data_IF_971045717330
#
_entry.id   IF_971045717330
#
_cell.length_a   1.000
_cell.length_b   1.000
_cell.length_c   1.000
_cell.angle_alpha   90.00
_cell.angle_beta   90.00
_cell.angle_gamma   90.00
#
_symmetry.space_group_name_H-M   'P 1'
#
loop_
_entity.id
_entity.type
_entity.pdbx_description
1 polymer ?
#
# COMPACT_ATOMS: atom_id res chain seq x y z
N UNK A 1 43.42 1.29 -2.36
CA UNK A 1 42.19 1.84 -3.43
C UNK A 1 41.26 0.46 -3.19
N UNK A 2 39.99 0.78 -2.72
CA UNK A 2 38.81 -0.18 -2.68
C UNK A 2 38.94 0.00 -4.25
N UNK A 3 38.45 -0.87 -5.23
CA UNK A 3 37.84 -0.38 -6.27
C UNK A 3 36.24 0.21 -6.46
N UNK A 4 36.74 1.49 -7.12
CA UNK A 4 35.73 2.43 -6.88
C UNK A 4 33.64 0.99 -7.66
N UNK A 5 32.85 1.43 -6.93
CA UNK A 5 31.77 0.51 -7.32
C UNK A 5 31.11 1.51 -8.21
N UNK A 6 31.41 0.69 -9.82
CA UNK A 6 30.25 1.07 -11.25
C UNK A 6 29.19 0.11 -11.18
N UNK A 7 28.25 0.97 -11.27
CA UNK A 7 26.69 0.04 -11.90
C UNK A 7 25.86 0.08 -10.37
N UNK A 8 25.29 -0.81 -10.98
CA UNK A 8 24.34 -1.69 -10.03
C UNK A 8 24.62 -1.24 -8.41
N UNK A 9 25.45 -1.70 -7.97
CA UNK A 9 26.35 -1.96 -6.80
C UNK A 9 26.85 0.05 -6.50
N UNK A 10 26.84 1.17 -6.73
CA UNK A 10 26.95 2.24 -6.60
C UNK A 10 25.77 2.79 -6.02
N UNK A 11 24.23 2.53 -6.64
CA UNK A 11 23.33 2.83 -6.46
C UNK A 11 22.78 2.58 -4.92
N UNK A 12 22.36 4.10 -4.15
CA UNK A 12 22.09 4.39 -3.04
C UNK A 12 20.78 3.97 -2.98
N UNK A 13 19.88 3.82 -3.91
CA UNK A 13 18.65 2.80 -3.79
C UNK A 13 18.79 1.66 -3.27
N UNK A 14 19.56 1.00 -4.04
CA UNK A 14 19.45 -0.94 -3.80
C UNK A 14 19.87 -0.73 -2.47
N UNK A 15 21.09 0.18 -2.20
CA UNK A 15 21.69 -0.32 -1.12
C UNK A 15 20.82 -0.36 -0.02
N UNK A 16 19.91 0.87 0.32
CA UNK A 16 19.04 0.90 0.90
C UNK A 16 17.76 -0.06 1.11
N UNK A 17 17.72 -1.03 -0.15
CA UNK A 17 16.53 -1.93 0.04
C UNK A 17 17.19 -3.27 0.05
N UNK A 18 18.30 -3.62 -0.20
CA UNK A 18 19.01 -5.29 -0.43
C UNK A 18 19.20 -5.55 0.90
N UNK A 19 19.49 -4.79 1.81
CA UNK A 19 19.00 -5.65 3.14
C UNK A 19 18.05 -6.49 3.76
N UNK A 20 16.64 -6.18 3.42
CA UNK A 20 15.66 -6.78 2.91
C UNK A 20 14.72 -7.17 2.18
N UNK A 21 15.74 -7.73 0.34
CA UNK A 21 15.49 -8.36 0.10
C UNK A 21 15.99 -9.95 0.15
N UNK A 22 15.25 -10.96 -0.62
CA UNK A 22 16.18 -12.09 -0.89
C UNK A 22 17.20 -12.90 -1.55
N UNK A 23 17.72 -11.65 -2.48
CA UNK A 23 18.57 -11.80 -2.80
C UNK A 23 19.41 -11.29 -3.13
N UNK A 24 21.07 -11.95 -3.58
CA UNK A 24 22.40 -11.25 -3.34
C UNK A 24 22.91 -10.32 -4.58
N UNK A 25 23.67 -9.22 -4.08
CA UNK A 25 24.45 -8.64 -4.84
C UNK A 25 25.82 -9.40 -5.17
N UNK A 26 26.22 -10.13 -6.47
CA UNK A 26 27.97 -10.52 -6.57
C UNK A 26 28.53 -9.87 -8.13
N UNK A 27 29.56 -9.47 -8.30
CA UNK A 27 30.00 -9.02 -9.19
C UNK A 27 29.16 -7.77 -9.72
N UNK A 28 28.24 -6.92 -9.10
CA UNK A 28 27.53 -6.25 -10.12
C UNK A 28 26.17 -6.53 -10.23
N UNK A 29 25.91 -8.00 -10.09
CA UNK A 29 24.68 -8.71 -10.65
C UNK A 29 23.79 -9.27 -9.38
N UNK A 30 22.40 -9.52 -9.68
CA UNK A 30 21.46 -9.63 -8.31
C UNK A 30 21.38 -11.04 -8.64
N UNK A 31 21.35 -11.99 -7.78
CA UNK A 31 21.01 -13.86 -7.31
C UNK A 31 19.96 -14.12 -6.64
N UNK A 32 19.62 -14.86 -6.78
CA UNK A 32 19.43 -16.28 -5.26
C UNK A 32 19.95 -16.87 -5.18
N UNK A 33 20.46 -17.10 -3.77
CA UNK A 33 21.28 -17.93 -3.11
C UNK A 33 21.40 -19.57 -3.97
N UNK A 34 22.36 -20.32 -4.34
CA UNK A 34 21.98 -21.42 -4.96
C UNK A 34 21.02 -22.27 -4.69
N UNK A 35 21.05 -22.39 -3.16
CA UNK A 35 20.66 -23.79 -3.13
C UNK A 35 18.57 -23.48 -2.65
N UNK A 36 18.64 -22.16 -3.29
CA UNK A 36 17.14 -20.92 -2.78
C UNK A 36 16.49 -21.48 -4.21
N UNK A 37 17.40 -21.09 -5.48
CA UNK A 37 17.69 -20.65 -6.75
C UNK A 37 16.99 -22.65 -7.10
N UNK A 38 17.33 -23.15 -6.75
CA UNK A 38 17.72 -24.66 -6.92
C UNK A 38 16.12 -25.82 -6.53
N UNK A 39 15.75 -25.33 -5.31
CA UNK A 39 14.53 -25.66 -4.50
C UNK A 39 13.21 -24.39 -5.79
N UNK A 40 13.03 -23.38 -6.17
CA UNK A 40 12.89 -22.30 -7.08
C UNK A 40 12.60 -23.02 -8.65
N UNK A 41 13.59 -23.65 -8.74
CA UNK A 41 13.22 -24.59 -10.23
C UNK A 41 12.45 -25.55 -10.07
N UNK A 42 12.61 -26.35 -9.14
CA UNK A 42 11.90 -27.41 -9.26
C UNK A 42 10.20 -27.05 -8.30
N UNK A 43 10.25 -26.06 -7.78
CA UNK A 43 8.51 -25.13 -7.77
C UNK A 43 8.12 -25.43 -9.14
N UNK A 44 9.02 -24.63 -10.29
CA UNK A 44 9.06 -23.72 -11.29
C UNK A 44 8.30 -25.50 -12.45
N UNK A 45 9.01 -26.09 -12.10
CA UNK A 45 8.67 -27.49 -13.18
C UNK A 45 7.54 -28.13 -12.66
N UNK A 46 6.86 -28.05 -11.53
CA UNK A 46 5.39 -28.71 -11.55
C UNK A 46 5.14 -29.70 -10.14
N UNK A 47 4.09 -29.88 -9.97
CA UNK A 47 4.66 -31.00 -8.86
C UNK A 47 5.10 -32.56 -9.09
N UNK A 48 5.26 -32.72 -10.27
CA UNK A 48 5.91 -34.12 -10.46
C UNK A 48 7.03 -34.35 -10.52
N UNK A 49 7.88 -32.69 -10.43
CA UNK A 49 9.06 -32.75 -9.67
C UNK A 49 9.53 -32.39 -8.62
N UNK A 50 8.77 -31.43 -8.21
CA UNK A 50 9.11 -30.59 -6.37
C UNK A 50 8.21 -31.50 -5.63
N UNK A 51 7.74 -32.22 -5.86
CA UNK A 51 6.22 -33.18 -4.88
C UNK A 51 5.22 -32.50 -4.41
N UNK A 52 5.31 -30.58 -4.28
CA UNK A 52 4.15 -30.12 -3.83
C UNK A 52 3.11 -29.85 -4.41
N UNK A 53 2.12 -30.47 -3.90
CA UNK A 53 0.74 -30.62 -4.76
C UNK A 53 -0.51 -30.93 -3.08
N UNK A 54 -0.18 -30.22 -2.10
CA UNK A 54 -0.83 -30.20 -0.80
C UNK A 54 -0.48 -28.53 -0.36
N UNK A 55 -1.43 -28.09 0.72
CA UNK A 55 -0.77 -27.01 1.37
C UNK A 55 0.64 -27.53 2.72
N UNK A 56 0.14 -28.80 3.55
CA UNK A 56 1.20 -29.18 4.18
C UNK A 56 2.79 -29.17 3.32
N UNK A 57 2.93 -29.96 2.34
CA UNK A 57 4.16 -30.18 1.81
C UNK A 57 4.10 -28.91 1.23
N UNK A 58 3.46 -27.78 0.88
CA UNK A 58 4.22 -26.17 0.37
C UNK A 58 4.53 -25.81 1.72
N UNK A 59 4.33 -26.13 2.81
CA UNK A 59 4.53 -25.40 4.19
C UNK A 59 6.30 -25.71 4.30
N UNK A 60 6.54 -27.45 4.21
CA UNK A 60 7.89 -28.07 4.06
C UNK A 60 8.41 -27.36 3.06
N UNK A 61 8.18 -27.16 1.57
CA UNK A 61 8.71 -26.43 0.77
C UNK A 61 9.47 -24.80 0.90
N UNK A 62 8.58 -24.36 1.76
CA UNK A 62 8.89 -22.57 2.11
C UNK A 62 9.33 -22.66 3.19
N UNK A 63 9.35 -23.47 4.09
CA UNK A 63 10.15 -23.81 5.17
C UNK A 63 11.81 -24.59 4.47
N UNK A 64 12.04 -25.10 3.61
CA UNK A 64 13.73 -25.30 3.28
C UNK A 64 13.94 -24.20 2.42
N UNK A 65 13.14 -23.53 1.59
CA UNK A 65 13.21 -22.05 1.06
C UNK A 65 14.28 -21.32 2.08
N UNK A 66 13.35 -20.94 2.83
CA UNK A 66 13.90 -19.85 4.08
C UNK A 66 15.27 -20.49 4.42
N UNK A 67 15.17 -21.70 5.17
CA UNK A 67 17.02 -22.31 5.32
C UNK A 67 17.27 -22.03 4.67
N UNK A 68 17.64 -21.92 3.18
CA UNK A 68 17.96 -21.99 2.11
C UNK A 68 18.74 -20.14 1.84
N UNK A 69 18.27 -19.17 2.66
CA UNK A 69 18.21 -18.32 2.91
C UNK A 69 18.90 -17.23 3.94
N UNK A 70 19.19 -18.37 4.95
CA UNK A 70 19.46 -18.75 5.89
C UNK A 70 18.88 -17.44 7.10
N UNK A 71 17.32 -18.11 6.47
CA UNK A 71 16.34 -17.30 7.72
C UNK A 71 15.50 -18.49 8.19
N UNK A 72 15.06 -17.96 9.68
CA UNK A 72 14.26 -19.10 10.66
C UNK A 72 13.67 -19.74 9.82
N UNK A 73 13.04 -21.32 10.43
CA UNK A 73 12.04 -22.25 9.65
C UNK A 73 10.89 -21.41 9.82
N UNK A 74 9.77 -21.88 8.51
CA UNK A 74 8.02 -21.23 9.01
C UNK A 74 7.95 -21.61 10.54
N UNK A 75 7.14 -20.63 10.82
CA UNK A 75 6.68 -21.20 12.51
C UNK A 75 5.12 -22.14 11.96
N UNK A 76 5.00 -23.36 12.95
CA UNK A 76 4.44 -24.35 12.88
C UNK A 76 3.29 -23.99 12.73
N UNK A 77 2.45 -22.57 13.06
CA UNK A 77 1.34 -22.30 12.82
C UNK A 77 1.04 -21.64 11.82
N UNK A 78 1.90 -21.12 11.44
CA UNK A 78 1.88 -20.70 9.43
C UNK A 78 1.70 -21.91 8.96
N UNK A 79 2.12 -22.77 9.12
CA UNK A 79 2.77 -24.06 8.23
C UNK A 79 1.04 -25.17 8.67
N UNK A 80 0.62 -25.11 9.57
CA UNK A 80 -0.56 -25.60 9.82
C UNK A 80 -1.88 -24.34 9.03
N UNK A 81 -1.65 -23.26 9.25
CA UNK A 81 -2.70 -22.39 8.12
C UNK A 81 -2.55 -22.59 7.15
N UNK A 82 -1.34 -22.38 6.43
CA UNK A 82 -1.27 -23.42 5.03
C UNK A 82 -1.95 -24.61 4.26
N UNK A 83 -1.56 -25.53 5.21
CA UNK A 83 -2.56 -26.30 5.41
C UNK A 83 -3.90 -26.55 4.90
N UNK A 84 -4.47 -25.99 6.10
CA UNK A 84 -5.54 -26.00 6.51
C UNK A 84 -6.40 -25.26 5.23
N UNK A 85 -5.86 -24.33 4.63
CA UNK A 85 -6.46 -23.39 3.27
C UNK A 85 -6.34 -23.74 2.77
N UNK A 86 -5.38 -24.63 2.21
CA UNK A 86 -4.97 -25.46 0.45
C UNK A 86 -5.66 -26.47 0.55
N UNK A 87 -5.95 -27.53 1.90
CA UNK A 87 -6.06 -28.95 1.52
C UNK A 87 -7.76 -29.19 2.03
N UNK A 88 -8.27 -28.04 3.45
CA UNK A 88 -9.31 -28.21 3.73
C UNK A 88 -10.51 -26.87 3.13
N UNK A 89 -10.06 -26.10 3.03
CA UNK A 89 -10.70 -24.65 2.81
C UNK A 89 -11.17 -24.23 1.35
N UNK A 90 -10.35 -24.88 0.50
CA UNK A 90 -10.25 -24.71 -0.59
C UNK A 90 -11.06 -25.96 -1.42
N UNK A 91 -11.75 -26.15 -2.57
CA UNK A 91 -12.56 -27.05 -3.01
C UNK A 91 -10.92 -27.94 -3.89
N UNK A 92 -11.20 -28.96 -3.44
CA UNK A 92 -10.31 -29.96 -4.46
C UNK A 92 -9.82 -29.21 -5.77
N UNK A 93 -10.93 -29.04 -6.68
CA UNK A 93 -10.34 -28.53 -7.89
C UNK A 93 -9.73 -27.43 -7.97
N UNK A 94 -10.10 -26.15 -7.50
CA UNK A 94 -9.16 -25.10 -7.13
C UNK A 94 -7.87 -25.54 -6.15
N UNK A 95 -7.79 -26.18 -5.15
CA UNK A 95 -6.56 -26.94 -4.47
C UNK A 95 -5.74 -27.45 -5.66
N UNK A 96 -5.90 -28.30 -6.64
CA UNK A 96 -5.30 -29.00 -7.63
C UNK A 96 -4.74 -27.73 -8.64
N UNK A 97 -5.71 -27.11 -8.94
CA UNK A 97 -5.13 -25.59 -9.88
C UNK A 97 -4.28 -24.53 -9.58
N UNK A 98 -4.70 -24.74 -8.16
CA UNK A 98 -3.49 -23.86 -7.48
C UNK A 98 -1.94 -24.84 -7.69
N UNK A 99 -1.81 -25.50 -7.42
CA UNK A 99 -0.61 -26.48 -7.10
C UNK A 99 0.06 -26.87 -8.75
N UNK A 100 -1.02 -27.70 -10.07
CA UNK A 100 -0.36 -27.48 -10.56
C UNK A 100 -0.13 -26.45 -11.73
N UNK A 101 -0.44 -25.36 -11.92
CA UNK A 101 -0.50 -24.34 -12.31
C UNK A 101 -0.17 -22.98 -11.92
N UNK A 102 -0.40 -22.84 -10.31
CA UNK A 102 -0.57 -21.24 -10.13
C UNK A 102 1.07 -21.35 -9.73
N UNK A 103 1.42 -22.16 -8.51
CA UNK A 103 2.43 -22.50 -7.95
C UNK A 103 4.04 -22.70 -8.56
N UNK A 104 3.46 -22.70 -9.77
CA UNK A 104 4.75 -22.61 -10.72
C UNK A 104 4.92 -21.97 -11.44
N UNK A 105 3.95 -21.15 -11.97
CA UNK A 105 4.26 -19.85 -12.44
C UNK A 105 4.94 -19.04 -11.68
N UNK A 106 4.32 -18.80 -9.97
CA UNK A 106 4.71 -17.95 -9.26
C UNK A 106 6.22 -18.01 -9.26
N UNK A 107 6.79 -19.38 -9.00
CA UNK A 107 8.36 -19.82 -9.11
C UNK A 107 8.46 -19.22 -9.64
N UNK A 108 8.58 -19.77 -11.59
CA UNK A 108 8.80 -18.87 -12.46
C UNK A 108 8.98 -17.35 -12.96
N UNK A 109 8.20 -16.70 -12.27
CA UNK A 109 7.96 -15.49 -11.75
C UNK A 109 9.37 -14.68 -11.03
N UNK A 110 9.34 -15.48 -9.48
CA UNK A 110 10.71 -15.84 -8.54
C UNK A 110 11.83 -15.68 -9.28
N UNK A 111 12.18 -17.07 -9.90
CA UNK A 111 13.26 -16.43 -11.28
C UNK A 111 13.82 -15.68 -11.89
N UNK A 112 12.83 -14.96 -11.97
CA UNK A 112 12.90 -13.47 -12.88
C UNK A 112 13.15 -12.37 -12.15
N UNK A 113 13.18 -12.95 -10.67
CA UNK A 113 12.78 -11.60 -9.90
C UNK A 113 14.18 -10.55 -9.94
N UNK A 114 15.47 -11.08 -9.97
CA UNK A 114 17.04 -10.79 -10.10
C UNK A 114 17.00 -10.11 -11.18
N UNK A 115 16.32 -10.21 -12.34
CA UNK A 115 16.46 -9.69 -13.39
C UNK A 115 15.49 -8.37 -13.15
N UNK A 116 14.22 -8.72 -13.18
CA UNK A 116 13.37 -7.40 -12.87
C UNK A 116 13.91 -6.59 -12.39
N UNK A 117 14.63 -6.68 -10.58
CA UNK A 117 15.15 -5.67 -10.09
C UNK A 117 16.14 -4.81 -10.84
N UNK A 118 17.20 -5.98 -11.65
CA UNK A 118 18.10 -5.08 -12.72
C UNK A 118 17.42 -4.29 -13.64
N UNK A 119 16.51 -4.79 -14.43
CA UNK A 119 15.45 -3.76 -15.20
C UNK A 119 15.18 -2.62 -14.52
N UNK A 120 14.80 -2.89 -13.69
CA UNK A 120 14.06 -2.10 -12.82
C UNK A 120 15.02 -0.40 -12.74
N UNK A 121 16.21 -1.11 -11.70
CA UNK A 121 17.31 -0.10 -11.52
C UNK A 121 17.66 0.65 -12.79
N UNK A 122 17.81 -0.11 -13.88
CA UNK A 122 18.47 0.30 -15.10
C UNK A 122 17.36 1.24 -15.71
N UNK A 123 15.87 1.65 -15.76
CA UNK A 123 15.19 2.31 -15.76
C UNK A 123 14.79 3.26 -15.06
N UNK A 124 15.03 3.17 -13.90
CA UNK A 124 15.32 4.63 -12.76
C UNK A 124 16.18 5.35 -13.17
N UNK A 125 16.49 6.19 -14.19
CA UNK A 125 17.70 7.11 -14.53
C UNK A 125 17.78 8.33 -13.66
N UNK A 126 16.28 8.08 -13.20
CA UNK A 126 16.82 9.84 -12.15
C UNK A 126 17.28 9.48 -10.71
N UNK A 127 17.92 7.78 -10.42
CA UNK A 127 18.14 7.52 -9.04
C UNK A 127 17.17 7.77 -7.85
N UNK A 128 15.81 8.30 -8.18
CA UNK A 128 15.27 9.22 -6.90
C UNK A 128 13.79 8.67 -7.01
N UNK A 129 13.60 7.54 -8.00
CA UNK A 129 12.66 6.85 -8.25
C UNK A 129 12.46 4.98 -8.35
N UNK A 130 13.87 4.67 -7.71
CA UNK A 130 14.18 2.98 -8.05
C UNK A 130 13.74 2.60 -6.01
N UNK A 131 13.44 1.39 -6.29
CA UNK A 131 13.21 0.77 -5.33
C UNK A 131 14.43 1.17 -3.83
N UNK A 132 13.62 1.92 -3.34
CA UNK A 132 14.56 2.39 -2.17
C UNK A 132 13.61 2.14 -1.04
N UNK A 133 14.53 2.26 0.21
CA UNK A 133 14.00 2.30 1.54
C UNK A 133 13.33 4.03 2.00
N UNK A 134 11.97 3.78 1.83
CA UNK A 134 11.57 5.38 2.22
C UNK A 134 11.54 5.55 3.32
N UNK A 135 12.58 5.97 4.59
CA UNK A 135 12.45 6.32 6.09
C UNK A 135 11.48 7.64 6.50
N UNK A 136 11.66 7.64 7.99
CA UNK A 136 10.79 8.57 8.38
C UNK A 136 11.72 9.89 7.75
N UNK A 137 10.62 10.85 7.24
CA UNK A 137 10.82 12.39 7.12
C UNK A 137 12.00 12.53 5.33
N UNK A 138 11.67 11.18 4.73
CA UNK A 138 12.69 11.17 3.56
C UNK A 138 11.53 11.05 2.43
N UNK A 139 11.25 12.18 2.48
CA UNK A 139 10.47 12.54 0.99
C UNK A 139 10.77 12.11 -0.03
N UNK A 140 9.83 11.65 -1.05
CA UNK A 140 10.18 10.94 -2.62
C UNK A 140 9.29 10.08 -2.75
N UNK A 141 9.67 9.21 -4.27
CA UNK A 141 8.62 8.25 -4.54
C UNK A 141 8.93 7.10 -4.77
N UNK A 142 8.48 6.03 -5.27
CA UNK A 142 9.33 5.05 -5.65
C UNK A 142 8.08 3.94 -6.72
N UNK A 143 8.42 3.97 -7.89
CA UNK A 143 7.54 3.65 -9.19
C UNK A 143 7.69 2.32 -9.92
N UNK A 144 6.78 1.35 -9.31
CA UNK A 144 6.94 0.03 -9.51
C UNK A 144 6.34 -0.75 -11.03
N UNK A 145 6.62 -1.54 -11.71
CA UNK A 145 5.60 -2.17 -12.90
C UNK A 145 4.65 -3.17 -12.08
N UNK A 146 3.97 -3.17 -12.26
CA UNK A 146 2.75 -4.22 -11.53
C UNK A 146 3.60 -6.15 -11.83
N UNK A 147 4.73 -6.41 -12.29
CA UNK A 147 4.76 -7.43 -13.10
C UNK A 147 6.14 -7.66 -11.97
N UNK A 148 6.81 -6.58 -11.07
CA UNK A 148 7.54 -6.44 -10.04
C UNK A 148 6.62 -6.36 -8.97
N UNK A 149 5.82 -5.95 -9.03
CA UNK A 149 5.13 -5.80 -7.78
C UNK A 149 4.04 -7.56 -7.33
N UNK A 150 3.79 -8.10 -8.54
CA UNK A 150 3.79 -9.16 -8.41
C UNK A 150 5.12 -10.46 -7.82
N UNK A 151 5.84 -9.94 -8.39
CA UNK A 151 7.02 -11.01 -8.36
C UNK A 151 7.32 -10.73 -6.37
N UNK A 152 7.58 -9.46 -6.31
CA UNK A 152 7.85 -9.38 -4.48
C UNK A 152 6.47 -9.62 -3.81
N UNK A 153 5.48 -9.59 -4.12
CA UNK A 153 4.27 -10.08 -3.41
C UNK A 153 4.22 -11.29 -3.32
N UNK A 154 5.25 -12.38 -4.46
CA UNK A 154 5.33 -13.80 -4.14
C UNK A 154 6.36 -14.48 -3.37
N UNK A 155 7.00 -13.12 -3.10
CA UNK A 155 8.11 -13.46 -2.42
C UNK A 155 7.52 -13.19 -0.61
N UNK A 156 7.04 -11.84 -0.71
CA UNK A 156 5.65 -11.92 0.57
C UNK A 156 5.11 -13.51 1.16
N UNK A 157 4.13 -13.54 -0.19
CA UNK A 157 3.43 -15.48 0.00
C UNK A 157 4.15 -16.04 0.52
N UNK A 158 5.81 -16.79 -0.33
CA UNK A 158 6.53 -17.36 0.30
C UNK A 158 7.27 -17.29 1.12
N UNK A 159 6.81 -16.53 2.28
CA UNK A 159 7.60 -16.03 3.12
C UNK A 159 9.21 -15.65 3.47
N UNK A 160 9.43 -14.98 1.92
CA UNK A 160 10.96 -14.87 1.40
C UNK A 160 12.01 -13.73 2.09
N UNK A 161 11.15 -12.74 2.12
CA UNK A 161 11.69 -11.51 2.83
C UNK A 161 12.47 -12.07 4.16
N UNK A 162 13.58 -11.56 4.55
CA UNK A 162 14.61 -10.87 5.63
C UNK A 162 13.69 -10.25 6.85
N UNK A 163 13.56 -10.68 7.96
CA UNK A 163 12.73 -10.03 9.45
C UNK A 163 13.97 -9.16 10.04
N UNK A 164 15.18 -9.56 9.97
CA UNK A 164 16.06 -8.63 10.61
C UNK A 164 16.21 -7.50 10.40
N UNK A 165 16.34 -6.68 11.10
CA UNK A 165 17.00 -4.95 11.16
C UNK A 165 15.38 -4.11 10.32
N UNK A 166 14.32 -4.99 10.16
CA UNK A 166 12.88 -4.64 10.02
C UNK A 166 12.32 -3.34 10.75
N UNK A 167 12.69 -3.93 12.12
CA UNK A 167 11.63 -3.27 12.88
C UNK A 167 12.88 -1.89 13.65
N UNK A 168 13.86 -1.81 13.47
CA UNK A 168 14.93 -0.90 13.75
C UNK A 168 14.27 0.07 12.43
N UNK A 169 14.33 -0.44 11.21
CA UNK A 169 13.82 0.30 10.73
C UNK A 169 12.36 0.54 9.70
N UNK A 170 12.05 0.76 11.30
CA UNK A 170 10.51 1.15 11.29
C UNK A 170 9.52 0.69 10.49
N UNK A 171 9.74 -0.69 9.73
CA UNK A 171 9.16 -1.16 8.51
C UNK A 171 7.73 -2.01 9.13
N UNK A 172 6.62 -2.04 8.57
CA UNK A 172 5.94 -2.83 8.98
C UNK A 172 6.11 -4.79 8.35
N UNK A 173 5.50 -5.42 8.80
CA UNK A 173 5.71 -7.31 8.53
C UNK A 173 5.25 -7.22 7.25
N UNK A 174 5.91 -7.87 6.29
CA UNK A 174 5.73 -8.34 5.00
C UNK A 174 5.24 -9.95 4.64
N UNK A 175 5.84 -10.74 5.01
CA UNK A 175 5.50 -12.10 5.03
C UNK A 175 4.10 -12.68 5.60
N UNK A 176 3.64 -13.67 4.84
CA UNK A 176 2.41 -13.73 5.12
C UNK A 176 1.89 -14.78 5.86
N UNK A 177 3.42 -14.88 6.93
CA UNK A 177 3.02 -16.06 7.95
C UNK A 177 2.29 -15.83 8.79
N UNK A 178 2.03 -14.48 9.40
CA UNK A 178 1.00 -13.87 10.09
C UNK A 178 -0.23 -14.03 10.05
N UNK A 179 -0.75 -13.69 8.74
CA UNK A 179 -1.44 -14.09 7.85
C UNK A 179 -2.49 -15.28 8.06
N UNK A 180 -1.33 -16.22 7.33
CA UNK A 180 -1.85 -17.89 7.83
C UNK A 180 -2.20 -18.58 8.99
N UNK A 181 -0.93 -18.25 9.94
CA UNK A 181 -1.16 -18.31 11.50
C UNK A 181 -2.38 -17.77 11.99
N UNK A 182 -3.17 -16.80 11.81
CA UNK A 182 -4.53 -16.09 12.05
C UNK A 182 -5.20 -17.04 11.48
N UNK A 183 -5.06 -18.07 10.75
CA UNK A 183 -6.39 -18.84 10.45
C UNK A 183 -6.73 -19.80 11.66
N UNK A 184 -5.51 -20.39 12.54
CA UNK A 184 -5.84 -21.60 13.34
C UNK A 184 -6.65 -21.10 14.52
N UNK A 185 -6.32 -19.85 15.17
CA UNK A 185 -7.19 -19.48 16.32
C UNK A 185 -8.20 -18.44 15.92
N UNK A 186 -9.15 -18.57 16.51
CA UNK A 186 -10.39 -18.23 16.31
C UNK A 186 -11.19 -18.03 14.76
N UNK A 187 -10.97 -19.13 14.14
CA UNK A 187 -11.80 -19.28 13.04
C UNK A 187 -12.77 -18.13 12.39
N UNK A 188 -12.81 -16.55 12.22
CA UNK A 188 -13.30 -15.85 11.61
C UNK A 188 -13.52 -16.22 10.39
N UNK A 189 -14.31 -16.35 9.94
CA UNK A 189 -14.55 -16.31 8.41
C UNK A 189 -13.83 -15.57 7.62
N UNK A 190 -14.13 -13.87 8.32
CA UNK A 190 -13.37 -12.86 7.63
C UNK A 190 -11.80 -13.17 7.57
N UNK A 191 -10.94 -13.79 7.62
CA UNK A 191 -9.63 -14.27 7.61
C UNK A 191 -9.43 -15.27 6.08
N UNK A 192 -9.71 -16.18 6.45
CA UNK A 192 -10.20 -17.05 5.35
C UNK A 192 -11.07 -16.03 4.01
N UNK A 193 -11.19 -15.45 4.08
CA UNK A 193 -11.98 -14.49 3.03
C UNK A 193 -10.58 -13.69 2.52
N UNK A 194 -9.88 -13.46 3.65
CA UNK A 194 -8.76 -12.36 3.28
C UNK A 194 -7.79 -13.19 2.58
N UNK A 195 -7.26 -14.15 3.09
CA UNK A 195 -6.83 -14.94 1.85
C UNK A 195 -7.19 -15.17 0.93
N UNK A 196 -8.56 -15.85 0.38
CA UNK A 196 -9.35 -15.51 -0.94
C UNK A 196 -9.25 -14.83 -2.03
N UNK A 197 -8.81 -13.33 -1.46
CA UNK A 197 -8.69 -12.35 -2.24
C UNK A 197 -7.13 -12.06 -2.31
N UNK A 198 -6.49 -12.81 -1.72
CA UNK A 198 -5.13 -12.74 -2.05
C UNK A 198 -4.77 -13.78 -2.88
N UNK A 199 -5.49 -14.97 -2.79
CA UNK A 199 -4.95 -16.15 -4.22
C UNK A 199 -5.38 -15.72 -5.03
N UNK A 200 -6.87 -15.77 -5.24
CA UNK A 200 -7.32 -14.46 -6.71
C UNK A 200 -6.30 -13.32 -7.31
N UNK A 201 -6.09 -12.95 -6.28
CA UNK A 201 -5.01 -11.94 -6.81
C UNK A 201 -3.40 -12.75 -7.82
N UNK A 202 -3.44 -13.74 -7.08
CA UNK A 202 -2.21 -14.40 -7.58
C UNK A 202 -2.38 -15.36 -8.58
N UNK A 203 -3.58 -16.01 -8.77
CA UNK A 203 -4.54 -16.26 -9.66
C UNK A 203 -4.38 -15.67 -11.28
N UNK A 204 -4.75 -14.46 -11.11
CA UNK A 204 -5.09 -13.69 -12.00
C UNK A 204 -4.01 -13.28 -12.48
N UNK A 205 -2.81 -12.55 -11.86
CA UNK A 205 -1.71 -12.27 -12.32
C UNK A 205 -0.57 -13.31 -12.91
N UNK A 206 -1.03 -14.80 -12.80
CA UNK A 206 -0.15 -16.03 -13.48
C UNK A 206 -0.97 -15.81 -14.22
N UNK A 207 -1.78 -16.14 -14.76
CA UNK A 207 -2.80 -16.16 -16.02
C UNK A 207 -2.50 -15.11 -17.03
N UNK A 208 -2.59 -13.97 -16.67
CA UNK A 208 -2.19 -12.64 -17.07
C UNK A 208 -1.09 -11.87 -16.56
N UNK A 209 -0.02 -11.62 -17.50
CA UNK A 209 1.24 -10.78 -16.32
C UNK A 209 0.60 -9.29 -16.58
N UNK A 210 0.47 -8.96 -15.62
CA UNK A 210 0.47 -7.26 -15.32
C UNK A 210 1.46 -6.51 -16.17
N UNK A 211 0.97 -5.36 -17.03
CA UNK A 211 2.01 -4.35 -17.61
C UNK A 211 1.69 -3.03 -16.93
N UNK A 212 0.77 -2.52 -16.16
CA UNK A 212 0.99 -1.28 -15.71
C UNK A 212 2.12 -0.76 -14.98
N UNK A 213 2.13 0.08 -13.84
CA UNK A 213 2.32 0.30 -13.18
C UNK A 213 1.78 1.47 -11.44
N UNK A 214 2.53 1.11 -10.58
CA UNK A 214 1.85 1.41 -9.07
C UNK A 214 3.31 2.43 -8.60
N UNK A 215 2.70 3.88 -8.52
CA UNK A 215 3.88 4.87 -7.01
C UNK A 215 3.35 4.93 -6.30
N UNK A 216 4.03 4.32 -5.46
CA UNK A 216 4.20 5.14 -3.86
C UNK A 216 4.66 6.54 -3.10
N UNK A 217 4.70 7.29 -2.53
CA UNK A 217 5.34 8.35 -2.61
C UNK A 217 4.91 8.70 -1.30
N UNK A 218 6.02 9.23 -0.08
CA UNK A 218 6.37 9.71 1.19
C UNK A 218 5.87 11.18 1.05
N UNK A 219 4.43 11.83 1.37
CA UNK A 219 4.59 13.06 1.69
C UNK A 219 4.78 13.48 2.93
N UNK A 220 5.47 14.41 3.11
CA UNK A 220 6.30 15.14 3.98
C UNK A 220 5.69 16.75 4.46
N UNK A 221 5.12 17.29 4.75
CA UNK A 221 4.98 18.73 5.31
C UNK A 221 6.21 19.12 5.94
N UNK A 222 7.20 19.76 5.86
CA UNK A 222 8.65 20.38 6.52
C UNK A 222 7.37 21.35 7.83
N UNK A 223 8.70 20.56 8.78
CA UNK A 223 8.51 21.61 10.04
C UNK A 223 8.68 22.85 10.28
N UNK A 224 9.95 23.16 9.44
CA UNK A 224 10.30 24.26 9.83
C UNK A 224 9.96 25.45 8.15
N UNK A 225 10.09 26.68 8.09
CA UNK A 225 9.87 27.34 7.35
C UNK A 225 10.19 27.01 6.19
N UNK A 226 10.05 26.56 4.69
CA UNK A 226 10.54 26.74 3.98
C UNK A 226 10.00 27.87 2.60
N UNK A 227 11.40 28.40 1.84
CA UNK A 227 11.38 29.37 0.93
C UNK A 227 10.08 29.18 0.35
N UNK A 228 9.47 28.46 -0.18
CA UNK A 228 8.70 27.50 -1.29
C UNK A 228 7.92 26.28 -0.63
N UNK A 229 6.40 26.45 -1.07
CA UNK A 229 6.02 25.22 -0.01
C UNK A 229 4.95 25.46 0.38
N UNK A 230 4.28 24.41 1.57
CA UNK A 230 3.24 24.59 2.67
C UNK A 230 4.34 24.02 3.85
N UNK A 231 4.73 24.48 5.06
CA UNK A 231 5.24 23.90 5.92
C UNK A 231 3.86 23.79 7.28
N UNK A 232 4.21 22.53 7.70
CA UNK A 232 3.58 22.43 8.72
C UNK A 232 2.78 23.46 10.17
N UNK A 233 1.22 24.08 9.51
CA UNK A 233 1.36 24.84 10.48
C UNK A 233 0.81 24.43 12.05
N UNK A 234 0.57 25.86 12.48
CA UNK A 234 0.71 25.72 13.81
C UNK A 234 -0.89 26.45 13.69
N UNK A 235 -1.28 26.87 15.39
CA UNK A 235 -2.40 26.96 15.56
C UNK A 235 -2.23 28.16 15.06
N UNK A 236 -1.62 29.46 15.18
CA UNK A 236 -1.75 30.93 14.75
C UNK A 236 -2.33 30.58 13.05
N UNK A 237 -1.31 29.72 12.10
CA UNK A 237 -1.76 30.09 10.76
C UNK A 237 -3.04 29.41 10.36
N UNK A 238 -3.74 28.17 10.91
CA UNK A 238 -5.26 27.75 11.24
C UNK A 238 -5.76 29.22 11.09
N UNK A 239 -5.69 29.57 12.72
CA UNK A 239 -6.89 31.00 13.04
C UNK A 239 -6.69 32.25 11.98
N UNK A 240 -5.63 32.43 11.24
CA UNK A 240 -5.22 32.96 10.09
C UNK A 240 -6.22 32.79 9.29
N UNK A 241 -6.09 31.65 8.40
CA UNK A 241 -6.59 31.28 7.54
C UNK A 241 -7.69 31.79 7.29
N UNK A 242 -8.01 32.38 6.01
CA UNK A 242 -9.20 32.88 5.11
C UNK A 242 -9.79 31.79 3.92
N UNK A 243 -9.47 30.82 4.10
CA UNK A 243 -9.73 30.01 3.15
C UNK A 243 -11.19 29.52 3.26
N UNK A 244 -12.41 30.05 1.64
CA UNK A 244 -13.58 29.70 2.11
C UNK A 244 -13.68 28.00 2.09
N UNK A 245 -14.58 27.65 2.58
CA UNK A 245 -14.89 26.17 2.59
C UNK A 245 -15.31 25.59 1.35
N UNK A 246 -14.71 24.25 0.97
CA UNK A 246 -15.12 23.98 -0.49
C UNK A 246 -16.55 22.99 -0.36
N UNK A 247 -17.05 22.69 -1.70
CA UNK A 247 -18.12 21.68 -1.55
C UNK A 247 -17.94 20.73 -0.69
N UNK A 248 -18.96 20.34 0.17
CA UNK A 248 -19.10 19.68 1.14
C UNK A 248 -20.19 18.64 1.02
N UNK A 249 -19.99 17.27 0.26
CA UNK A 249 -21.56 16.53 0.02
C UNK A 249 -20.93 14.94 0.46
N UNK A 250 -22.22 15.08 1.15
CA UNK A 250 -22.37 13.68 2.07
C UNK A 250 -23.41 12.56 1.46
N UNK A 251 -23.56 11.49 1.26
CA UNK A 251 -23.81 10.21 0.96
C UNK A 251 -23.85 9.18 1.81
N UNK A 252 -25.18 8.89 2.15
CA UNK A 252 -25.86 7.83 3.18
C UNK A 252 -25.20 6.64 2.97
N UNK A 253 -24.96 6.30 1.61
CA UNK A 253 -24.53 5.03 1.07
C UNK A 253 -23.31 4.83 -0.04
N UNK A 254 -22.93 3.79 -0.27
CA UNK A 254 -21.78 3.48 -0.91
C UNK A 254 -20.35 3.65 -0.51
N UNK A 255 -19.55 3.12 -1.37
CA UNK A 255 -18.11 2.95 -0.75
C UNK A 255 -16.59 3.82 -1.44
N UNK A 256 -16.01 4.22 -0.18
CA UNK A 256 -15.20 4.79 -1.10
C UNK A 256 -14.23 4.48 -2.50
N UNK A 257 -14.06 3.38 -2.58
CA UNK A 257 -13.23 2.55 -3.08
C UNK A 257 -14.14 2.21 -4.61
N UNK A 258 -15.78 2.81 -4.12
CA UNK A 258 -16.42 2.85 -5.48
C UNK A 258 -16.44 4.14 -6.17
N UNK A 259 -15.60 4.82 -6.27
CA UNK A 259 -15.58 6.39 -6.47
C UNK A 259 -15.45 6.21 -8.17
N UNK A 260 -15.94 6.89 -8.84
CA UNK A 260 -16.59 6.43 -10.08
C UNK A 260 -15.91 8.19 -10.51
N UNK A 261 -15.82 9.33 -10.34
CA UNK A 261 -14.94 10.41 -10.41
C UNK A 261 -13.60 10.47 -10.18
N UNK A 262 -12.47 11.31 -10.76
CA UNK A 262 -11.22 11.09 -10.25
C UNK A 262 -11.37 12.00 -8.65
N UNK A 263 -10.28 11.29 -8.06
CA UNK A 263 -10.52 11.54 -6.63
C UNK A 263 -9.56 10.76 -5.46
N UNK A 264 -8.88 11.69 -4.71
CA UNK A 264 -8.33 10.98 -3.52
C UNK A 264 -8.99 9.69 -3.10
N UNK A 265 -9.03 8.95 -2.45
CA UNK A 265 -9.96 8.03 -2.03
C UNK A 265 -8.83 7.56 -1.01
N UNK A 266 -9.49 8.04 0.33
CA UNK A 266 -8.81 8.16 1.67
C UNK A 266 -8.92 6.75 2.32
N UNK A 267 -7.42 5.91 2.77
CA UNK A 267 -7.25 5.02 3.62
C UNK A 267 -7.28 5.53 4.87
N UNK A 268 -7.71 4.91 5.93
CA UNK A 268 -7.69 4.89 7.18
C UNK A 268 -6.84 4.47 8.01
N UNK A 269 -5.78 5.00 7.83
CA UNK A 269 -3.99 3.84 7.66
C UNK A 269 -4.12 3.83 9.27
N UNK A 270 -3.18 2.83 9.50
CA UNK A 270 -2.56 2.81 10.39
C UNK A 270 -0.97 3.65 10.29
N UNK A 271 -0.42 4.04 11.33
CA UNK A 271 0.66 4.48 11.29
C UNK A 271 2.00 3.66 10.09
N UNK A 272 1.32 2.45 10.43
CA UNK A 272 2.14 1.54 10.07
C UNK A 272 1.27 1.49 8.81
N UNK A 273 1.80 1.40 7.27
CA UNK A 273 1.06 1.36 6.23
C UNK A 273 0.40 -0.44 6.21
N UNK A 274 -0.80 -0.55 5.99
CA UNK A 274 -1.63 -1.62 5.98
C UNK A 274 -1.94 -2.64 7.23
N UNK A 275 -1.36 -1.66 8.68
CA UNK A 275 -2.08 -1.99 9.78
C UNK A 275 -1.74 -3.73 10.07
N UNK A 276 -3.21 -3.83 10.54
CA UNK A 276 -3.25 -5.16 10.43
C UNK A 276 -3.81 -6.54 8.92
N UNK A 277 -3.12 -6.16 8.37
CA UNK A 277 -3.39 -6.96 6.91
C UNK A 277 -3.36 -7.90 6.72
N UNK A 278 -2.35 -8.39 7.27
CA UNK A 278 -1.48 -9.33 7.01
C UNK A 278 -1.13 -10.03 8.64
N UNK A 279 -2.31 -9.77 9.02
CA UNK A 279 -2.64 -10.20 10.42
C UNK A 279 -4.26 -10.43 10.76
N UNK A 280 -4.87 -10.20 12.00
CA UNK A 280 -6.26 -10.20 12.07
C UNK A 280 -7.16 -8.78 11.75
N UNK A 281 -6.21 -8.09 11.20
CA UNK A 281 -7.05 -6.38 11.03
C UNK A 281 -8.16 -6.92 9.82
N UNK A 282 -9.16 -6.60 9.94
CA UNK A 282 -10.10 -6.32 8.64
C UNK A 282 -11.26 -5.33 9.10
N UNK A 283 -10.85 -4.23 8.74
CA UNK A 283 -11.53 -3.00 8.97
C UNK A 283 -10.93 -2.35 7.41
N UNK A 284 -11.33 -0.91 7.29
CA UNK A 284 -11.37 -0.13 6.25
C UNK A 284 -10.30 -0.30 5.43
N UNK A 285 -8.85 0.10 6.24
CA UNK A 285 -7.50 -0.30 5.26
C UNK A 285 -7.28 -1.76 4.98
N UNK A 286 -7.43 -2.84 5.89
CA UNK A 286 -7.32 -4.08 5.89
C UNK A 286 -8.23 -4.53 4.42
N UNK A 287 -9.23 -4.31 4.53
CA UNK A 287 -10.52 -4.48 3.60
C UNK A 287 -9.94 -3.89 1.80
N UNK A 288 -9.08 -2.58 1.76
CA UNK A 288 -8.83 -1.93 0.91
C UNK A 288 -7.75 -3.01 0.21
N UNK A 289 -6.59 -3.22 1.40
CA UNK A 289 -5.40 -3.86 0.67
C UNK A 289 -5.87 -5.31 0.37
N UNK A 290 -7.08 -5.96 0.98
CA UNK A 290 -7.15 -7.50 0.25
C UNK A 290 -7.74 -7.07 -1.47
N UNK A 291 -8.75 -6.25 -1.52
CA UNK A 291 -9.25 -5.60 -2.60
C UNK A 291 -8.49 -5.24 -3.86
N UNK A 292 -7.26 -4.53 -3.41
CA UNK A 292 -6.14 -4.27 -3.74
C UNK A 292 -4.97 -4.79 -3.31
N UNK A 293 -4.52 -5.92 -3.58
CA UNK A 293 -3.03 -6.51 -3.24
C UNK A 293 -1.75 -5.62 -3.32
N UNK A 294 -2.20 -5.09 -4.45
CA UNK A 294 -0.65 -4.24 -5.07
C UNK A 294 -0.20 -3.15 -3.78
N UNK A 295 -1.08 -2.61 -3.19
CA UNK A 295 -0.74 -1.86 -1.85
C UNK A 295 0.32 -2.16 -0.96
N UNK A 296 0.04 -3.65 -0.59
CA UNK A 296 0.63 -4.59 0.36
C UNK A 296 2.17 -4.42 0.28
N UNK A 297 2.76 -4.07 -1.42
CA UNK A 297 4.44 -4.23 -1.32
C UNK A 297 4.98 -2.67 -1.19
N UNK A 298 3.77 -1.90 -0.89
CA UNK A 298 4.38 -0.66 0.62
C UNK A 298 5.04 -0.89 1.22
N UNK A 299 4.38 -2.12 2.36
CA UNK A 299 4.62 -2.13 3.47
C UNK A 299 6.25 -3.01 3.28
N UNK A 300 6.61 -3.13 2.05
CA UNK A 300 7.98 -3.84 1.97
C UNK A 300 9.57 -2.46 2.30
N UNK A 301 8.54 -1.54 1.96
CA UNK A 301 9.86 -0.39 2.06
C UNK A 301 8.96 1.21 2.29
N UNK A 302 8.13 1.25 2.69
CA UNK A 302 7.33 2.12 3.62
C UNK A 302 7.61 2.32 4.99
N UNK A 303 8.68 3.11 6.08
CA UNK A 303 8.50 3.60 7.37
C UNK A 303 7.72 4.04 7.67
N UNK A 304 7.34 3.70 9.26
CA UNK A 304 6.15 4.12 9.96
C UNK A 304 5.83 5.73 9.92
N UNK A 305 4.72 6.51 9.41
CA UNK A 305 4.55 7.64 9.38
C UNK A 305 4.63 8.60 10.65
N UNK A 306 5.23 9.42 10.69
CA UNK A 306 5.38 10.62 11.63
C UNK A 306 3.67 11.38 11.81
N UNK A 307 3.48 12.16 12.30
CA UNK A 307 2.46 13.48 12.44
C UNK A 307 2.52 14.19 11.13
N UNK A 308 3.18 14.84 10.68
CA UNK A 308 3.61 15.51 9.17
C UNK A 308 3.58 14.69 8.24
N UNK A 309 3.60 13.63 8.15
CA UNK A 309 3.46 12.33 7.12
C UNK A 309 2.18 11.90 6.24
N UNK A 310 2.63 11.62 4.77
CA UNK A 310 0.88 10.54 4.51
C UNK A 310 1.92 10.37 3.35
N UNK A 311 0.99 9.09 2.70
CA UNK A 311 1.40 8.44 1.69
C UNK A 311 0.33 8.12 0.78
N UNK A 312 0.97 8.72 -0.45
CA UNK A 312 0.16 8.76 -1.68
C UNK A 312 0.15 7.64 -2.71
N UNK A 313 -0.86 6.47 -2.98
CA UNK A 313 -0.45 5.47 -3.70
C UNK A 313 -1.31 5.67 -4.95
N UNK A 314 -0.74 5.76 -6.23
CA UNK A 314 -1.18 5.29 -7.34
C UNK A 314 -1.07 4.15 -8.63
N UNK A 315 -2.10 3.88 -8.89
CA UNK A 315 -2.29 2.63 -9.57
C UNK A 315 -2.23 1.35 -9.88
N UNK A 316 -2.84 1.47 -8.45
CA UNK A 316 -3.20 0.17 -7.72
C UNK A 316 -5.10 -0.55 -8.50
N UNK A 317 -4.55 -1.56 -9.29
CA UNK A 317 -5.52 -2.03 -9.36
C UNK A 317 -6.34 -2.65 -8.50
N UNK A 318 -7.57 -2.98 -8.58
CA UNK A 318 -8.70 -3.81 -7.99
C UNK A 318 -8.84 -4.78 -8.60
N UNK A 319 -8.72 -5.89 -8.14
CA UNK A 319 -8.73 -7.50 -8.24
C UNK A 319 -10.26 -8.29 -7.78
N UNK A 320 -10.33 -7.90 -6.74
CA UNK A 320 -11.67 -8.44 -5.67
C UNK A 320 -12.85 -7.64 -5.40
N UNK A 321 -14.04 -8.24 -5.65
CA UNK A 321 -15.42 -7.75 -5.42
C UNK A 321 -15.54 -8.35 -3.93
N UNK A 322 -16.10 -8.03 -2.85
CA UNK A 322 -16.14 -8.18 -1.63
C UNK A 322 -17.87 -7.80 -0.59
N UNK A 323 -18.10 -8.34 0.09
CA UNK A 323 -19.39 -7.35 0.63
C UNK A 323 -19.42 -7.92 2.34
N UNK A 324 -19.86 -6.95 3.18
CA UNK A 324 -19.33 -7.43 4.71
C UNK A 324 -18.39 -6.42 4.88
N UNK A 325 -18.48 -6.37 6.50
CA UNK A 325 -17.61 -5.65 6.88
C UNK A 325 -16.93 -6.00 8.38
N UNK A 326 -15.78 -6.08 8.57
CA UNK A 326 -14.89 -6.77 9.86
C UNK A 326 -15.38 -8.17 9.86
N UNK A 327 -15.79 -8.68 10.87
CA UNK A 327 -15.81 -10.50 11.03
C UNK A 327 -17.08 -11.26 9.69
N UNK A 328 -17.51 -10.04 9.06
CA UNK A 328 -18.41 -10.39 7.97
C UNK A 328 -17.78 -10.13 6.66
N UNK A 329 -16.57 -10.27 6.79
CA UNK A 329 -16.47 -9.82 4.98
C UNK A 329 -15.83 -11.30 4.62
N UNK A 330 -16.79 -10.63 3.20
CA UNK A 330 -16.47 -11.89 2.17
C UNK A 330 -16.01 -11.68 0.84
N UNK A 331 -15.00 -12.51 0.19
CA UNK A 331 -14.89 -12.22 -1.03
C UNK A 331 -16.25 -12.90 -2.27
N UNK A 332 -16.11 -12.26 -2.32
CA UNK A 332 -17.48 -12.41 -3.50
C UNK A 332 -17.32 -12.78 -4.94
N UNK A 333 -16.22 -12.84 -5.58
CA UNK A 333 -16.03 -13.23 -6.56
C UNK A 333 -14.69 -12.09 -7.96
N UNK A 334 -14.14 -12.33 -8.51
CA UNK A 334 -13.75 -11.21 -9.95
C UNK A 334 -13.62 -9.81 -9.63
N UNK A 335 -13.00 -9.14 -9.76
CA UNK A 335 -13.26 -7.61 -10.07
C UNK A 335 -12.73 -6.78 -11.46
N UNK A 336 -13.33 -6.97 -12.44
CA UNK A 336 -12.85 -6.24 -13.83
C UNK A 336 -12.21 -4.98 -13.64
N UNK A 337 -11.46 -4.28 -13.40
CA UNK A 337 -11.15 -2.47 -12.95
C UNK A 337 -11.29 -2.18 -14.29
N UNK A 338 -12.35 -1.29 -14.63
CA UNK A 338 -12.36 -1.07 -15.90
C UNK A 338 -11.90 0.85 -15.18
N UNK A 339 -11.44 0.86 -14.55
CA UNK A 339 -10.84 2.50 -14.30
C UNK A 339 -9.71 2.78 -15.36
N UNK A 340 -9.88 4.20 -15.94
CA UNK A 340 -8.72 4.90 -17.46
C UNK A 340 -7.13 4.69 -16.49
N UNK A 341 -6.04 4.39 -17.70
CA UNK A 341 -4.63 4.52 -17.13
C UNK A 341 -4.28 5.63 -17.82
N UNK A 342 -3.05 6.41 -16.98
CA UNK A 342 -2.65 7.78 -16.87
C UNK A 342 -1.88 7.60 -17.84
N UNK A 343 -0.99 9.07 -18.43
CA UNK A 343 0.21 8.20 -19.28
C UNK A 343 1.44 7.92 -18.25
N UNK A 344 1.49 7.38 -17.33
CA UNK A 344 2.63 6.78 -16.29
C UNK A 344 2.32 5.18 -16.60
N UNK A 345 1.11 4.98 -17.19
CA UNK A 345 0.87 3.67 -17.03
C UNK A 345 -0.06 3.16 -16.41
N UNK A 346 -0.50 3.89 -14.87
CA UNK A 346 -0.80 3.50 -13.98
C UNK A 346 -2.36 3.54 -13.77
N UNK A 347 -3.41 2.77 -13.44
CA UNK A 347 -4.44 3.04 -13.43
C UNK A 347 -4.91 4.54 -12.69
N UNK A 348 -6.12 4.99 -12.64
CA UNK A 348 -6.45 6.64 -12.39
C UNK A 348 -7.05 6.28 -10.78
N UNK A 349 -6.34 5.07 -9.94
CA UNK A 349 -7.05 5.08 -8.28
C UNK A 349 -6.16 5.78 -7.50
N UNK A 350 -6.32 6.67 -7.29
CA UNK A 350 -5.53 7.29 -6.47
C UNK A 350 -5.59 7.47 -4.97
N UNK A 351 -5.03 6.77 -4.03
CA UNK A 351 -5.18 6.34 -2.60
C UNK A 351 -4.55 7.00 -1.63
N UNK A 352 -4.69 7.61 -0.68
CA UNK A 352 -3.86 8.43 0.52
C UNK A 352 -4.14 7.79 1.66
N UNK A 353 -3.29 7.43 2.27
CA UNK A 353 -2.84 7.03 3.82
C UNK A 353 -2.63 7.76 4.82
N UNK A 354 -3.36 8.02 5.84
CA UNK A 354 -3.60 9.21 6.56
C UNK A 354 -4.06 8.09 7.88
N UNK A 355 -3.00 8.35 8.99
CA UNK A 355 -3.36 7.77 10.04
C UNK A 355 -3.75 8.52 11.18
N UNK A 356 -5.08 8.57 11.81
CA UNK A 356 -5.35 9.26 12.44
C UNK A 356 -5.20 8.53 14.23
N UNK A 357 -5.61 9.80 15.27
CA UNK A 357 -5.00 9.54 16.70
C UNK A 357 -5.42 8.11 17.14
N UNK A 358 -5.02 7.20 17.80
CA UNK A 358 -5.35 6.14 18.34
C UNK A 358 -6.17 6.32 19.54
N UNK A 359 -7.07 5.60 19.78
CA UNK A 359 -8.32 5.82 21.60
C UNK A 359 -8.03 7.41 22.21
N UNK A 360 -7.98 8.34 21.63
CA UNK A 360 -7.30 9.81 21.96
C UNK A 360 -8.02 10.96 23.00
N UNK A 361 -9.52 9.87 23.30
CA UNK A 361 -10.28 10.11 24.65
C UNK A 361 -10.27 11.99 24.88
N UNK A 362 -9.96 12.68 25.45
CA UNK A 362 -9.66 14.39 25.53
C UNK A 362 -9.44 14.61 24.67
N UNK A 363 -7.79 14.26 24.27
CA UNK A 363 -7.25 15.03 23.31
C UNK A 363 -7.99 15.63 22.04
N UNK A 364 -9.31 14.29 21.37
CA UNK A 364 -9.53 15.03 20.48
C UNK A 364 -10.41 16.29 20.32
N UNK A 365 -10.45 16.66 21.63
CA UNK A 365 -11.29 18.26 21.57
C UNK A 365 -9.86 19.27 22.08
N UNK A 366 -8.88 18.77 22.19
CA UNK A 366 -7.83 19.74 22.76
C UNK A 366 -7.03 20.78 21.61
N UNK A 367 -6.47 21.57 21.24
CA UNK A 367 -6.01 21.87 20.42
C UNK A 367 -4.69 21.56 19.86
N UNK A 368 -3.58 20.58 20.61
CA UNK A 368 -2.88 19.78 20.18
C UNK A 368 -3.21 18.91 19.52
N UNK A 369 -4.50 17.91 19.50
CA UNK A 369 -4.93 17.24 19.43
C UNK A 369 -5.68 17.59 17.95
N UNK A 370 -6.51 18.53 17.97
CA UNK A 370 -6.87 19.65 16.41
C UNK A 370 -6.07 19.34 15.82
N UNK A 371 -5.16 20.12 16.24
CA UNK A 371 -3.89 20.47 15.02
C UNK A 371 -3.39 19.25 14.35
N UNK A 372 -2.84 18.27 15.04
CA UNK A 372 -2.42 17.31 14.69
C UNK A 372 -3.05 16.33 13.86
N UNK A 373 -4.52 16.07 13.93
CA UNK A 373 -5.38 15.71 12.85
C UNK A 373 -5.65 16.34 11.43
N UNK A 374 -5.54 17.65 12.23
CA UNK A 374 -6.20 18.98 10.70
C UNK A 374 -4.83 19.27 9.99
N UNK A 375 -3.73 18.90 10.22
CA UNK A 375 -2.29 18.62 9.70
C UNK A 375 -1.77 17.45 8.91
N UNK A 376 -2.21 16.37 9.41
CA UNK A 376 -2.42 15.28 8.73
C UNK A 376 -3.28 14.62 7.84
N UNK A 377 -4.21 14.98 7.99
CA UNK A 377 -5.40 15.45 7.04
C UNK A 377 -5.18 16.11 5.69
N UNK A 378 -4.57 17.35 5.81
CA UNK A 378 -4.35 18.64 5.05
C UNK A 378 -2.57 17.81 4.00
N UNK A 379 -1.83 17.18 4.51
CA UNK A 379 -0.69 16.51 4.30
C UNK A 379 -0.94 14.98 3.19
N UNK A 380 -2.05 14.99 3.38
CA UNK A 380 -2.44 13.73 2.59
C UNK A 380 -3.66 14.42 1.33
N UNK A 381 -3.91 15.45 1.82
CA UNK A 381 -4.64 16.19 1.08
C UNK A 381 -4.17 17.33 -0.43
N UNK A 382 -3.02 17.67 0.25
CA UNK A 382 -1.88 18.44 -0.71
C UNK A 382 -1.47 17.62 -2.20
N UNK A 383 -1.55 17.68 -3.21
CA UNK A 383 -0.70 17.61 -4.03
C UNK A 383 0.58 18.48 -4.41
N UNK A 384 1.15 17.98 -4.10
CA UNK A 384 2.86 18.42 -4.06
C UNK A 384 3.17 18.69 -5.10
N UNK A 385 3.21 18.39 -6.45
CA UNK A 385 3.50 18.63 -7.86
C UNK A 385 2.37 19.58 -8.53
N UNK A 386 1.31 19.54 -8.31
CA UNK A 386 0.22 20.97 -8.41
C UNK A 386 0.95 22.31 -7.78
N UNK A 387 1.20 22.00 -6.55
CA UNK A 387 1.89 22.52 -6.14
C UNK A 387 3.19 23.94 -6.33
N UNK A 388 4.00 22.75 -6.29
CA UNK A 388 5.52 23.03 -7.03
C UNK A 388 5.68 23.94 -8.64
N UNK A 389 3.92 23.62 -9.69
CA UNK A 389 3.80 24.33 -10.25
C UNK A 389 3.12 25.77 -10.69
N UNK A 390 2.31 25.69 -9.59
CA UNK A 390 1.94 27.02 -9.15
C UNK A 390 2.72 28.41 -8.26
N UNK A 391 3.39 27.46 -7.71
CA UNK A 391 4.91 28.28 -7.06
C UNK A 391 5.47 28.72 -8.20
N UNK A 392 5.65 27.88 -8.98
CA UNK A 392 6.45 28.92 -10.31
C UNK A 392 5.91 29.20 -11.16
N UNK A 393 5.01 29.64 -10.81
CA UNK A 393 3.97 30.65 -11.88
C UNK A 393 3.97 31.66 -10.94
N UNK A 394 3.25 31.48 -9.91
CA UNK A 394 3.64 32.72 -9.22
C UNK A 394 5.22 33.46 -8.99
N UNK A 395 6.35 32.80 -9.38
CA UNK A 395 7.30 33.37 -9.12
C UNK A 395 8.08 33.89 -10.57
N UNK A 396 7.35 33.63 -11.58
CA UNK A 396 7.65 33.86 -12.74
C UNK A 396 7.04 35.29 -13.44
N UNK A 397 5.42 35.41 -12.48
CA UNK A 397 4.58 36.49 -12.49
C UNK A 397 4.64 37.70 -11.66
N UNK A 398 6.04 38.00 -11.19
CA UNK A 398 6.56 39.37 -11.45
C UNK A 398 6.43 40.49 -12.54
N UNK A 399 5.59 39.81 -13.12
CA UNK A 399 4.85 40.94 -14.45
C UNK A 399 3.61 40.96 -13.86
N UNK A 400 2.96 41.76 -13.86
CA UNK A 400 1.48 41.93 -13.21
C UNK A 400 1.10 41.39 -14.56
N UNK A 401 0.05 40.86 -14.67
CA UNK A 401 -0.99 40.92 -15.94
C UNK A 401 -0.91 39.86 -16.43
N UNK A 402 -1.52 38.40 -15.66
CA UNK A 402 -2.52 37.06 -16.32
C UNK A 402 -2.28 36.34 -14.97
N UNK A 403 -3.41 36.23 -14.65
CA UNK A 403 -3.68 34.89 -13.76
C UNK A 403 -4.30 33.68 -14.51
N UNK A 404 -3.81 32.71 -14.75
CA UNK A 404 -4.46 31.25 -15.46
C UNK A 404 -5.42 30.98 -14.72
N UNK A 405 -6.51 30.89 -15.62
CA UNK A 405 -8.07 30.18 -15.65
C UNK A 405 -7.60 28.38 -15.22
N UNK A 406 -7.70 28.25 -14.17
CA UNK A 406 -7.86 26.84 -13.62
C UNK A 406 -9.06 26.43 -14.76
N UNK A 407 -8.79 25.77 -15.48
CA UNK A 407 -9.94 25.02 -16.46
C UNK A 407 -10.88 24.24 -15.46
N UNK A 408 -11.81 24.38 -15.89
CA UNK A 408 -12.83 23.50 -14.76
C UNK A 408 -12.97 22.20 -15.34
N UNK A 409 -12.36 21.69 -15.50
CA UNK A 409 -11.50 19.99 -15.95
C UNK A 409 -10.80 19.15 -15.14
N UNK A 410 -10.89 20.10 -14.36
CA UNK A 410 -9.59 19.22 -13.49
C UNK A 410 -10.11 19.29 -11.79
N UNK A 411 -10.89 19.35 -11.34
CA UNK A 411 -11.57 18.98 -10.55
C UNK A 411 -11.33 17.33 -9.77
N UNK A 412 -10.46 17.20 -8.60
CA UNK A 412 -9.80 16.20 -8.17
C UNK A 412 -10.79 16.00 -7.05
N UNK A 413 -11.74 15.06 -6.97
CA UNK A 413 -12.69 15.00 -4.81
C UNK A 413 -11.55 14.39 -4.27
N UNK A 414 -12.17 14.67 -2.61
CA UNK A 414 -11.57 13.77 -1.79
C UNK A 414 -12.52 12.72 -1.49
N UNK A 415 -12.36 11.53 -1.42
CA UNK A 415 -13.44 10.37 -1.29
C UNK A 415 -13.26 10.05 0.12
N UNK A 416 -13.71 10.38 1.30
CA UNK A 416 -13.21 9.64 2.36
C UNK A 416 -14.79 9.38 3.33
N UNK A 417 -14.69 9.38 4.78
CA UNK A 417 -15.50 9.00 5.64
C UNK A 417 -15.14 8.98 6.73
N UNK A 418 -16.02 8.01 7.84
CA UNK A 418 -15.32 8.26 9.15
C UNK A 418 -14.26 7.84 9.74
N UNK A 419 -13.26 8.51 9.08
CA UNK A 419 -11.97 8.43 9.37
C UNK A 419 -11.48 8.65 10.89
N UNK A 420 -10.70 7.15 11.51
CA UNK A 420 -9.92 7.41 12.92
C UNK A 420 -11.66 7.43 13.71
N UNK A 421 -12.66 6.81 13.29
CA UNK A 421 -13.81 6.88 14.36
C UNK A 421 -14.67 5.51 14.56
N UNK A 422 -13.46 4.63 14.04
CA UNK A 422 -13.96 3.16 13.85
C UNK A 422 -12.90 2.35 15.32
N UNK A 423 -12.20 1.76 14.50
CA UNK A 423 -11.19 0.68 15.83
C UNK A 423 -10.85 2.08 16.40
N UNK A 424 -10.31 3.24 16.38
CA UNK A 424 -9.33 4.36 17.01
C UNK A 424 -10.66 5.21 17.68
N UNK A 425 -11.60 5.36 18.14
CA UNK A 425 -12.64 5.39 18.65
C UNK A 425 -12.66 6.85 18.58
N UNK A 426 -12.54 7.80 17.57
CA UNK A 426 -12.67 9.17 17.10
C UNK A 426 -14.04 9.83 17.09
N UNK A 427 -14.05 10.82 18.07
CA UNK A 427 -15.53 11.49 17.49
C UNK A 427 -15.79 11.97 15.63
N UNK A 428 -16.85 11.16 15.13
CA UNK A 428 -16.71 11.46 13.49
C UNK A 428 -17.17 12.67 13.29
N UNK A 429 -18.32 13.41 13.99
CA UNK A 429 -18.74 14.82 13.69
C UNK A 429 -17.32 15.67 14.02
N UNK A 430 -16.21 15.96 14.85
CA UNK A 430 -15.17 16.86 14.79
C UNK A 430 -14.41 16.27 13.76
N UNK A 431 -14.05 15.04 13.07
CA UNK A 431 -13.37 14.44 11.85
C UNK A 431 -14.05 14.59 10.86
N UNK A 432 -15.62 14.68 10.85
CA UNK A 432 -15.85 15.39 9.45
C UNK A 432 -15.43 16.50 9.38
N UNK A 433 -15.88 18.17 10.42
CA UNK A 433 -15.28 19.15 10.42
C UNK A 433 -13.45 19.38 10.03
N UNK A 434 -12.79 18.59 10.71
CA UNK A 434 -11.61 18.83 10.66
C UNK A 434 -10.86 18.19 9.03
N UNK A 435 -11.64 17.28 8.58
CA UNK A 435 -11.66 17.15 7.19
C UNK A 435 -11.86 18.38 5.91
N UNK A 436 -12.90 18.80 6.39
CA UNK A 436 -13.92 19.56 5.49
C UNK A 436 -12.94 21.16 5.81
N UNK A 437 -12.00 21.25 6.74
CA UNK A 437 -11.41 22.36 7.04
C UNK A 437 -9.87 22.10 6.31
N UNK A 438 -9.42 21.06 6.47
CA UNK A 438 -7.89 20.30 5.72
C UNK A 438 -8.11 20.54 3.90
N UNK A 439 -9.11 19.97 3.72
CA UNK A 439 -9.69 19.85 2.04
C UNK A 439 -9.89 21.31 1.44
N UNK A 440 -10.50 22.18 2.56
CA UNK A 440 -10.87 23.80 2.01
C UNK A 440 -9.42 24.54 1.80
N UNK A 441 -8.44 24.22 3.22
CA UNK A 441 -6.76 25.10 2.65
C UNK A 441 -6.02 24.32 1.88
N UNK A 442 -6.60 22.64 1.47
CA UNK A 442 -5.49 22.42 0.09
C UNK A 442 -6.03 22.89 -0.85
N UNK A 443 -7.83 22.75 -0.90
CA UNK A 443 -8.76 23.49 -1.76
C UNK A 443 -8.28 25.07 -2.58
N UNK A 444 -7.48 25.90 -1.90
CA UNK A 444 -6.71 26.77 -2.44
C UNK A 444 -5.58 26.66 -3.35
N UNK A 445 -5.30 25.22 -3.71
CA UNK A 445 -4.42 25.06 -4.61
C UNK A 445 -4.91 23.87 -5.30
N UNK A 446 -5.66 22.92 -5.13
CA UNK A 446 -5.88 21.88 -6.10
C UNK A 446 -7.32 22.05 -5.94
N UNK A 447 -7.86 21.93 -6.86
CA UNK A 447 -9.15 22.09 -6.68
C UNK A 447 -10.68 20.50 -6.38
N UNK A 448 -10.93 21.02 -5.02
CA UNK A 448 -11.72 19.60 -4.55
C UNK A 448 -13.40 19.73 -3.99
N UNK A 449 -13.71 18.16 -3.74
CA UNK A 449 -15.01 18.60 -3.30
C UNK A 449 -14.57 17.51 -2.11
N UNK A 450 -15.56 17.12 -0.79
CA UNK A 450 -15.10 16.56 0.06
C UNK A 450 -16.59 15.82 -0.19
N UNK A 451 -16.17 14.07 -0.03
CA UNK A 451 -17.43 13.37 -0.21
C UNK A 451 -17.18 12.54 0.99
N UNK A 452 -18.39 12.29 1.93
CA UNK A 452 -18.03 11.87 3.46
C UNK A 452 -19.47 10.06 2.83
N UNK A 453 -18.73 9.38 3.13
CA UNK A 453 -19.10 7.81 2.84
C UNK A 453 -19.31 7.01 4.19
N UNK A 454 -21.13 6.69 4.55
CA UNK A 454 -21.01 5.45 5.35
C UNK A 454 -20.67 4.39 5.06
N UNK A 455 -19.71 3.97 5.97
CA UNK A 455 -18.56 3.06 5.85
C UNK A 455 -19.04 1.56 6.39
N UNK A 456 -20.73 2.11 6.85
CA UNK A 456 -21.41 0.54 7.44
C UNK A 456 -22.36 -0.09 6.45
N UNK A 457 -22.70 -1.15 6.23
CA UNK A 457 -23.06 -1.71 5.58
C UNK A 457 -24.56 -1.99 6.69
N UNK A 458 -25.58 -1.80 5.71
CA UNK A 458 -27.05 -1.75 6.79
C UNK A 458 -27.16 -2.30 8.13
N UNK A 459 -27.26 -1.72 9.08
CA UNK A 459 -28.08 -1.94 10.95
C UNK A 459 -27.93 -1.44 11.10
N UNK A 460 -26.36 -0.11 11.35
CA UNK A 460 -26.71 0.71 12.64
C UNK A 460 -26.83 2.24 12.38
N UNK A 461 -27.20 3.03 13.06
CA UNK A 461 -27.58 4.12 12.07
C UNK A 461 -27.04 4.87 11.79
N UNK A 462 -26.68 5.17 10.76
CA UNK A 462 -25.89 6.15 9.78
C UNK A 462 -26.79 7.49 10.81
N UNK A 463 -25.86 8.80 10.78
CA UNK A 463 -26.37 9.67 11.11
C UNK A 463 -27.82 10.17 11.22
N UNK A 464 -28.03 10.81 12.27
CA UNK A 464 -29.18 12.11 12.29
C UNK A 464 -28.48 12.92 13.36
#
# INVERSE_FOLDING_TARGET
MEPSASGLAARGDLRSALPFLPVVLRGGALFWPPAAQESLRALALGPDVSRVASGDVLADALTDLRLALAMPALSPRAADGLALFFDDLLSRAQARGWFAEVVPNLARLLLRLPALLEDHYAKADDGASGLRILASQDAGIVLLSQELVAALLTCALFCLFPTDGRAEASLPTINFDGLFAALIHNARQSQEQKVRCLVHYFERVTDSTPTGFVSFERKVLPRRAVSVGVSYPDVDAWMKSSAPLCQFRVFSSGFIEDEEQEALEVDFANRFLGGGALFRGCVQEEIRFMINPELIVGMLFMASMEDNEAIEIVGAERFSQYMGYGSSFRFVGDYLDSKPIDSMGRRRTRIVAIDALDCPTRLHYESSGLLREVNKALCGFLDQSKLQLYVKLFQDSNNKDNCPSISSDEYIGVSTGNWGCGAFGGNPEIKSMIQWIAASQANKLCAYFLQVKSVYCAGTPAFC
#
